data_IF_162133611506
#
_entry.id   IF_162133611506
#
_cell.length_a   1.000
_cell.length_b   1.000
_cell.length_c   1.000
_cell.angle_alpha   90.00
_cell.angle_beta   90.00
_cell.angle_gamma   90.00
#
_symmetry.space_group_name_H-M   'P 1'
#
loop_
_entity.id
_entity.type
_entity.pdbx_description
1 polymer ?
#
# COMPACT_ATOMS: atom_id res chain seq x y z
N UNK A 1 -6.70 0.97 3.28
CA UNK A 1 -7.64 0.89 4.80
C UNK A 1 -6.87 2.39 5.35
N UNK A 2 -5.82 3.53 4.71
CA UNK A 2 -5.98 4.57 5.28
C UNK A 2 -6.74 5.76 5.26
N UNK A 3 -7.81 5.76 4.69
CA UNK A 3 -8.84 6.64 4.39
C UNK A 3 -9.47 7.54 5.94
N UNK A 4 -9.20 6.58 6.98
CA UNK A 4 -9.33 6.83 8.46
C UNK A 4 -8.51 7.32 9.64
N UNK A 5 -7.53 7.38 8.53
CA UNK A 5 -6.26 7.79 9.72
C UNK A 5 -5.84 9.13 9.53
N UNK A 6 -5.95 10.36 10.35
CA UNK A 6 -5.36 11.52 10.32
C UNK A 6 -3.96 11.54 9.06
N UNK A 7 -4.05 12.48 8.34
CA UNK A 7 -3.11 12.55 7.46
C UNK A 7 -1.50 12.63 7.68
N UNK A 8 -1.07 13.30 9.23
CA UNK A 8 -0.10 13.16 9.37
C UNK A 8 0.25 11.84 10.33
N UNK A 9 -0.19 10.41 10.50
CA UNK A 9 0.05 9.24 10.84
C UNK A 9 -0.07 8.47 9.35
N UNK A 10 -1.05 8.76 8.52
CA UNK A 10 -1.17 7.92 7.40
C UNK A 10 0.31 8.67 6.10
N UNK A 11 0.74 9.63 6.21
CA UNK A 11 1.97 10.02 5.67
C UNK A 11 3.56 10.05 6.32
N UNK A 12 3.62 9.46 7.73
CA UNK A 12 4.60 8.96 8.52
C UNK A 12 5.66 8.16 8.12
N UNK A 13 6.33 8.98 7.72
CA UNK A 13 7.86 7.18 7.70
C UNK A 13 8.08 7.03 8.89
N UNK A 14 7.29 5.84 9.27
CA UNK A 14 7.16 5.15 10.35
C UNK A 14 8.77 4.30 11.00
N UNK A 15 9.50 3.83 9.69
CA UNK A 15 10.79 3.24 9.80
C UNK A 15 11.39 4.32 9.85
N UNK A 16 11.64 5.03 9.89
CA UNK A 16 12.53 6.06 9.89
C UNK A 16 12.59 6.51 11.19
N UNK A 17 11.41 6.86 11.81
CA UNK A 17 10.84 6.88 12.73
C UNK A 17 11.23 5.94 14.19
N UNK A 18 10.90 4.86 13.74
CA UNK A 18 11.15 3.97 14.72
C UNK A 18 12.49 3.65 14.89
N UNK A 19 13.75 4.13 13.87
CA UNK A 19 15.03 4.12 14.03
C UNK A 19 15.79 4.68 15.31
N UNK A 20 14.79 5.63 15.36
CA UNK A 20 16.07 6.74 16.49
C UNK A 20 15.79 5.89 17.93
N UNK A 21 15.05 4.90 17.83
CA UNK A 21 14.72 4.05 19.41
C UNK A 21 16.44 3.32 19.33
N UNK A 22 16.36 2.35 18.50
CA UNK A 22 17.65 1.33 18.79
C UNK A 22 19.09 2.47 17.99
N UNK A 23 19.09 3.38 17.31
CA UNK A 23 20.28 4.14 17.68
C UNK A 23 20.46 4.98 18.57
N UNK A 24 19.25 5.39 19.39
CA UNK A 24 19.72 6.04 20.78
C UNK A 24 20.12 5.12 21.58
N UNK A 25 19.50 3.92 21.66
CA UNK A 25 20.02 2.75 22.62
C UNK A 25 21.62 2.37 22.19
N UNK A 26 22.08 2.63 21.21
CA UNK A 26 23.55 1.92 20.64
C UNK A 26 24.38 3.07 20.76
N UNK A 27 23.50 4.39 20.77
CA UNK A 27 24.67 5.74 21.72
C UNK A 27 24.95 5.53 22.87
N UNK A 28 24.17 4.81 23.81
CA UNK A 28 23.55 4.91 25.52
C UNK A 28 25.04 3.69 25.69
N UNK A 29 24.94 2.52 24.73
CA UNK A 29 25.67 1.39 25.20
C UNK A 29 26.85 1.77 24.93
N UNK A 30 27.47 2.39 23.85
CA UNK A 30 28.34 2.82 23.40
C UNK A 30 29.21 3.60 24.07
N UNK A 31 28.39 4.66 24.36
CA UNK A 31 29.22 6.11 25.06
C UNK A 31 29.46 5.70 26.46
N UNK A 32 30.92 6.35 26.48
CA UNK A 32 31.26 5.77 28.11
C UNK A 32 30.91 6.17 29.16
N UNK A 33 29.98 7.74 29.45
CA UNK A 33 29.69 7.79 30.83
C UNK A 33 28.28 7.12 30.73
N UNK A 34 26.95 6.68 29.84
CA UNK A 34 25.74 6.57 29.86
C UNK A 34 25.83 4.80 30.18
N UNK A 35 26.79 4.59 29.57
CA UNK A 35 26.66 2.91 29.93
C UNK A 35 26.85 2.34 31.58
N UNK A 36 27.24 3.28 32.12
CA UNK A 36 27.11 3.11 33.83
C UNK A 36 26.01 2.74 34.29
N UNK A 37 25.08 3.29 33.88
CA UNK A 37 23.57 3.34 34.34
C UNK A 37 22.70 2.17 33.59
N UNK A 38 23.61 1.20 32.94
CA UNK A 38 22.78 0.01 32.71
C UNK A 38 23.72 -1.19 33.12
N UNK A 39 23.86 -1.52 34.45
CA UNK A 39 24.25 -2.35 34.99
C UNK A 39 25.13 -3.10 34.48
N UNK A 40 25.27 -4.25 34.97
CA UNK A 40 26.02 -5.84 34.47
C UNK A 40 25.60 -5.98 32.91
N UNK A 41 24.89 -5.87 32.49
CA UNK A 41 24.37 -5.86 30.68
C UNK A 41 25.28 -4.95 30.13
N UNK A 42 25.94 -3.75 30.73
CA UNK A 42 26.66 -2.77 29.85
C UNK A 42 27.98 -3.09 30.34
N UNK A 43 28.75 -4.19 31.06
CA UNK A 43 29.48 -4.22 31.13
C UNK A 43 30.66 -4.07 30.34
N UNK A 44 31.86 -3.77 30.49
CA UNK A 44 33.10 -3.36 29.76
C UNK A 44 33.57 -4.97 28.80
N UNK A 45 33.30 -5.87 29.12
CA UNK A 45 33.95 -7.13 28.62
C UNK A 45 32.92 -8.10 28.60
N UNK A 46 31.02 -7.53 28.96
CA UNK A 46 30.09 -8.71 28.81
C UNK A 46 29.72 -9.35 27.24
N UNK A 47 29.75 -10.53 27.17
CA UNK A 47 28.89 -10.81 25.81
C UNK A 47 27.78 -10.84 25.90
N UNK A 48 26.57 -10.75 26.66
CA UNK A 48 25.80 -9.86 26.69
C UNK A 48 25.47 -8.62 26.09
N UNK A 49 26.21 -8.06 26.43
CA UNK A 49 27.03 -6.40 25.84
C UNK A 49 26.72 -6.61 24.23
N UNK A 50 27.80 -7.11 23.56
CA UNK A 50 28.45 -8.16 22.53
C UNK A 50 27.32 -8.67 21.22
N UNK A 51 26.31 -8.98 22.21
CA UNK A 51 25.33 -9.75 21.21
C UNK A 51 24.25 -8.17 21.66
N UNK A 52 23.59 -8.04 22.26
CA UNK A 52 22.99 -6.67 22.59
C UNK A 52 23.23 -5.69 21.51
N UNK A 53 24.21 -5.31 21.49
CA UNK A 53 25.22 -4.36 20.36
C UNK A 53 24.76 -4.74 19.05
N UNK A 54 25.22 -6.34 18.09
CA UNK A 54 24.93 -6.80 17.40
C UNK A 54 23.27 -6.70 16.69
N UNK A 55 22.91 -7.31 17.82
CA UNK A 55 20.64 -7.47 17.90
C UNK A 55 20.72 -6.14 17.10
N UNK A 56 20.99 -5.20 17.96
CA UNK A 56 20.71 -3.42 18.03
C UNK A 56 21.08 -2.73 16.47
N UNK A 57 22.39 -3.11 16.27
CA UNK A 57 22.59 -2.63 15.12
C UNK A 57 21.95 -3.47 13.36
N UNK A 58 21.80 -4.88 14.01
CA UNK A 58 20.88 -5.34 13.00
C UNK A 58 19.76 -4.83 12.40
N UNK A 59 18.80 -4.41 13.76
CA UNK A 59 17.55 -3.64 13.45
C UNK A 59 17.66 -2.52 13.39
N UNK A 60 18.32 -1.53 13.95
CA UNK A 60 19.00 -0.50 13.33
C UNK A 60 19.16 -0.13 11.60
N UNK A 61 19.78 -1.34 10.86
CA UNK A 61 20.14 -1.11 9.79
C UNK A 61 18.83 -2.03 9.21
N UNK A 62 17.78 -2.76 9.34
CA UNK A 62 17.16 -3.00 8.49
C UNK A 62 15.94 -2.03 8.65
N UNK A 63 15.79 -1.14 9.71
CA UNK A 63 14.79 -0.46 9.94
C UNK A 63 15.27 0.73 8.88
N UNK A 64 16.71 0.96 8.91
CA UNK A 64 16.95 2.34 7.89
C UNK A 64 17.07 2.06 6.55
N UNK A 65 17.50 0.61 5.65
CA UNK A 65 17.38 0.36 4.65
C UNK A 65 15.97 -0.03 4.49
N UNK A 66 14.81 -0.36 5.28
CA UNK A 66 13.53 -0.25 4.92
C UNK A 66 13.16 1.09 4.37
N UNK A 67 13.18 2.10 5.73
CA UNK A 67 12.57 2.94 5.66
C UNK A 67 13.02 3.87 4.35
N UNK A 68 14.18 4.09 4.17
CA UNK A 68 15.15 4.50 2.81
C UNK A 68 14.19 3.83 1.81
N UNK A 69 14.47 2.54 1.50
CA UNK A 69 13.23 1.35 0.13
C UNK A 69 11.97 2.22 0.20
N UNK A 70 11.11 2.42 1.18
CA UNK A 70 9.75 2.68 1.38
C UNK A 70 10.27 4.33 0.35
N UNK A 71 10.65 5.46 1.06
CA UNK A 71 11.08 6.89 0.89
C UNK A 71 10.94 6.79 -0.85
N UNK A 72 12.34 6.12 -1.31
CA UNK A 72 12.63 5.87 -2.47
C UNK A 72 11.35 5.53 -3.03
N UNK A 73 10.23 4.40 -3.02
CA UNK A 73 9.10 3.88 -3.60
C UNK A 73 8.04 5.00 -3.64
N UNK A 74 7.96 5.38 -2.30
CA UNK A 74 7.11 6.61 -2.39
C UNK A 74 7.37 8.23 -3.24
N UNK A 75 7.84 8.09 -3.25
CA UNK A 75 8.93 9.40 -4.29
C UNK A 75 8.67 8.45 -5.68
N UNK A 76 8.42 7.76 -6.29
CA UNK A 76 8.00 7.19 -7.12
C UNK A 76 6.32 6.87 -7.45
N UNK A 77 5.91 7.30 -6.97
CA UNK A 77 4.14 7.47 -6.82
C UNK A 77 3.60 5.80 -6.68
N UNK A 78 4.55 5.31 -5.51
CA UNK A 78 3.91 3.65 -5.11
C UNK A 78 3.68 2.72 -6.41
N UNK A 79 4.17 2.62 -7.45
CA UNK A 79 4.13 1.55 -8.24
C UNK A 79 3.73 0.09 -7.92
N UNK A 80 2.47 -0.14 -8.72
CA UNK A 80 1.85 -1.56 -8.58
C UNK A 80 2.28 -2.26 -9.47
N UNK A 81 2.56 -3.24 -9.70
CA UNK A 81 3.09 -4.48 -10.51
C UNK A 81 2.58 -4.12 -12.07
N UNK A 82 3.25 -4.11 -13.15
CA UNK A 82 3.17 -3.46 -14.39
C UNK A 82 1.92 -4.37 -14.90
N UNK A 83 1.97 -5.37 -15.04
CA UNK A 83 0.91 -6.41 -15.14
C UNK A 83 -0.46 -5.99 -14.49
N UNK A 84 -0.51 -5.87 -13.12
CA UNK A 84 -1.74 -4.93 -11.92
C UNK A 84 -2.39 -4.07 -12.61
N UNK A 85 -1.67 -2.72 -13.28
CA UNK A 85 -2.04 -2.15 -13.82
C UNK A 85 -3.25 -2.12 -15.21
N UNK A 86 -2.25 -3.04 -15.79
CA UNK A 86 -2.36 -3.75 -17.42
C UNK A 86 -3.87 -3.81 -17.21
N UNK A 87 -4.32 -4.90 -16.01
CA UNK A 87 -5.22 -5.56 -16.03
C UNK A 87 -6.63 -4.69 -15.32
N UNK A 88 -5.88 -4.15 -14.22
CA UNK A 88 -7.17 -2.70 -14.23
C UNK A 88 -7.55 -2.06 -15.38
N UNK A 89 -6.62 -1.43 -15.86
CA UNK A 89 -6.93 -0.55 -17.52
C UNK A 89 -7.63 -1.38 -18.50
N UNK A 90 -7.69 -2.88 -18.72
CA UNK A 90 -8.78 -3.73 -19.68
C UNK A 90 -9.71 -3.68 -18.64
N UNK A 91 -9.71 -3.75 -17.39
CA UNK A 91 -11.52 -4.40 -16.76
C UNK A 91 -12.15 -2.82 -16.94
N UNK A 92 -11.48 -2.02 -16.16
CA UNK A 92 -11.87 -0.37 -16.26
C UNK A 92 -12.84 0.02 -18.08
N UNK A 93 -11.94 -0.40 -18.60
CA UNK A 93 -12.45 0.07 -20.31
C UNK A 93 -13.66 -1.25 -20.54
N UNK A 94 -13.54 -2.39 -20.07
CA UNK A 94 -14.46 -3.26 -20.45
C UNK A 94 -15.85 -2.55 -19.46
N UNK A 95 -15.40 -2.37 -18.14
CA UNK A 95 -17.07 -1.91 -17.53
C UNK A 95 -17.76 -0.19 -18.09
N UNK A 96 -16.79 -0.25 -18.69
CA UNK A 96 -17.07 1.36 -19.44
C UNK A 96 -17.78 1.31 -20.62
N UNK A 97 -17.34 0.14 -21.66
CA UNK A 97 -18.01 -0.13 -22.68
C UNK A 97 -19.23 -0.84 -22.84
N UNK A 98 -19.04 -1.99 -21.43
CA UNK A 98 -20.34 -2.84 -20.92
C UNK A 98 -21.25 -2.10 -20.94
N UNK A 99 -21.11 -0.99 -19.64
CA UNK A 99 -22.71 0.15 -19.82
C UNK A 99 -23.36 0.59 -20.30
N UNK A 100 -22.24 1.72 -21.44
CA UNK A 100 -22.23 1.85 -22.65
C UNK A 100 -23.54 1.01 -23.13
N UNK A 101 -23.15 -0.07 -23.78
CA UNK A 101 -23.62 -1.35 -24.74
C UNK A 101 -25.04 -1.59 -24.09
N UNK A 102 -25.14 -1.66 -22.45
CA UNK A 102 -26.24 -2.25 -21.91
C UNK A 102 -27.24 -0.88 -21.83
N UNK A 103 -26.75 0.43 -22.18
CA UNK A 103 -27.58 1.87 -21.70
C UNK A 103 -27.31 2.21 -20.36
N UNK A 104 -27.01 1.66 -19.30
CA UNK A 104 -26.60 1.70 -17.81
C UNK A 104 -26.18 2.88 -17.71
N UNK A 105 -27.36 3.71 -16.88
CA UNK A 105 -26.64 5.09 -16.66
C UNK A 105 -25.48 4.61 -15.50
N UNK A 106 -24.18 5.81 -16.00
CA UNK A 106 -23.06 5.83 -15.14
C UNK A 106 -22.48 6.64 -14.68
N UNK A 107 -21.51 6.96 -13.51
CA UNK A 107 -21.06 7.84 -13.74
C UNK A 107 -19.09 6.94 -13.45
N UNK A 108 -17.86 8.17 -13.98
CA UNK A 108 -17.14 7.46 -13.27
C UNK A 108 -16.53 8.12 -11.54
N UNK A 109 -16.58 7.37 -10.64
CA UNK A 109 -16.20 7.49 -9.22
C UNK A 109 -15.22 7.46 -8.92
N UNK A 110 -14.44 8.08 -7.76
CA UNK A 110 -13.60 8.24 -6.97
C UNK A 110 -12.43 8.68 -7.54
N UNK A 111 -10.90 8.36 -7.96
CA UNK A 111 -9.90 8.17 -8.82
C UNK A 111 -10.38 8.00 -9.59
N UNK A 112 -11.22 6.99 -10.51
CA UNK A 112 -11.36 7.43 -12.20
C UNK A 112 -11.92 8.67 -12.01
N UNK A 113 -12.60 9.60 -11.74
CA UNK A 113 -13.62 10.70 -11.63
C UNK A 113 -12.10 11.96 -11.64
N UNK A 114 -10.89 11.50 -10.64
CA UNK A 114 -10.11 12.61 -10.59
C UNK A 114 -9.29 12.68 -11.48
N UNK A 115 -9.03 11.79 -12.50
CA UNK A 115 -8.50 11.09 -13.30
C UNK A 115 -8.52 11.65 -14.68
N UNK A 116 -10.02 11.13 -14.90
CA UNK A 116 -10.76 12.20 -16.03
C UNK A 116 -10.69 13.91 -15.31
N UNK A 117 -10.88 14.28 -14.87
CA UNK A 117 -11.05 16.14 -14.03
C UNK A 117 -9.16 16.25 -14.29
N UNK A 118 -8.76 15.76 -14.15
CA UNK A 118 -7.23 15.63 -14.57
C UNK A 118 -6.67 15.78 -15.85
N UNK A 119 -7.93 15.77 -16.61
CA UNK A 119 -6.72 15.27 -18.33
C UNK A 119 -6.32 14.06 -18.74
N UNK A 120 -6.11 12.65 -17.62
CA UNK A 120 -5.14 11.80 -17.44
C UNK A 120 -5.50 10.95 -18.43
N UNK A 121 -4.86 9.81 -19.30
CA UNK A 121 -5.31 8.96 -20.29
C UNK A 121 -4.98 7.45 -19.35
N UNK A 122 -4.47 7.49 -18.43
CA UNK A 122 -4.07 6.15 -18.23
C UNK A 122 -4.48 6.12 -16.53
N UNK A 123 -4.73 5.05 -15.96
CA UNK A 123 -4.52 4.92 -14.21
C UNK A 123 -3.37 4.97 -14.00
N UNK A 124 -3.24 6.16 -13.24
CA UNK A 124 -1.88 6.30 -11.86
C UNK A 124 -1.17 4.79 -11.52
N UNK A 125 0.03 4.51 -11.06
CA UNK A 125 1.14 3.63 -11.43
C UNK A 125 0.51 2.73 -9.72
N UNK A 126 0.37 3.89 -8.80
CA UNK A 126 -0.02 3.01 -7.56
C UNK A 126 -1.87 2.97 -7.31
N UNK A 127 -2.06 2.92 -8.10
CA UNK A 127 -3.94 3.24 -8.11
C UNK A 127 -4.07 1.41 -8.06
N UNK A 128 -5.29 1.01 -7.56
CA UNK A 128 -5.63 -0.04 -6.68
C UNK A 128 -6.54 -0.86 -7.83
N UNK A 129 -7.45 -0.05 -8.06
CA UNK A 129 -8.79 -0.52 -8.80
C UNK A 129 -9.60 0.37 -9.78
N UNK A 130 -10.76 0.47 -10.22
CA UNK A 130 -11.41 1.15 -10.80
C UNK A 130 -12.95 1.62 -10.38
N UNK A 131 -13.27 2.64 -10.47
CA UNK A 131 -14.59 2.97 -10.06
C UNK A 131 -15.54 3.64 -10.87
N UNK A 132 -16.87 2.82 -10.76
CA UNK A 132 -17.93 4.13 -11.28
C UNK A 132 -19.29 4.24 -10.41
N UNK A 133 -19.96 5.05 -10.04
CA UNK A 133 -21.43 4.85 -9.59
C UNK A 133 -22.40 4.73 -10.25
N UNK A 134 -23.45 4.26 -9.85
CA UNK A 134 -24.44 3.69 -10.49
C UNK A 134 -25.99 3.58 -9.50
N UNK A 135 -27.01 4.05 -10.04
CA UNK A 135 -28.58 4.32 -9.44
C UNK A 135 -28.58 2.95 -9.26
N UNK A 136 -28.59 2.04 -8.51
CA UNK A 136 -29.51 0.78 -8.04
C UNK A 136 -30.57 0.46 -8.81
N UNK A 137 -31.48 1.46 -8.83
CA UNK A 137 -33.30 1.35 -9.36
C UNK A 137 -32.90 1.20 -10.89
N UNK A 138 -31.79 2.00 -11.82
CA UNK A 138 -32.32 1.84 -13.30
C UNK A 138 -30.77 0.17 -13.02
N UNK A 139 -30.05 -0.08 -12.73
CA UNK A 139 -29.27 -1.14 -12.96
C UNK A 139 -30.19 -2.09 -12.58
N UNK A 140 -30.78 -2.54 -11.57
CA UNK A 140 -31.81 -3.80 -11.55
C UNK A 140 -33.25 -3.53 -12.48
N UNK A 141 -33.16 -2.36 -13.01
CA UNK A 141 -34.29 -2.34 -14.46
C UNK A 141 -33.92 -2.56 -15.64
N UNK A 142 -32.64 -2.98 -15.72
CA UNK A 142 -31.79 -3.10 -16.93
C UNK A 142 -31.52 -4.70 -16.44
N UNK A 143 -30.77 -4.98 -15.54
CA UNK A 143 -30.59 -6.54 -15.37
C UNK A 143 -31.48 -7.87 -14.50
N UNK A 144 -32.23 -6.96 -14.06
CA UNK A 144 -33.49 -7.65 -12.81
C UNK A 144 -32.79 -8.47 -11.79
N UNK A 145 -31.44 -8.57 -12.00
CA UNK A 145 -30.26 -9.05 -11.05
C UNK A 145 -28.85 -8.72 -10.54
N UNK A 146 -28.21 -8.78 -9.79
CA UNK A 146 -26.86 -8.90 -10.16
C UNK A 146 -26.47 -10.17 -10.38
N UNK A 147 -27.16 -11.71 -10.04
CA UNK A 147 -27.19 -12.58 -10.63
C UNK A 147 -27.27 -12.67 -12.32
N UNK A 148 -27.92 -11.80 -12.83
CA UNK A 148 -28.33 -12.16 -14.16
C UNK A 148 -27.14 -11.20 -14.68
N UNK A 149 -26.53 -10.34 -14.05
CA UNK A 149 -25.65 -9.30 -14.54
C UNK A 149 -24.36 -9.64 -14.87
N UNK A 150 -23.98 -10.80 -13.57
CA UNK A 150 -23.03 -11.76 -13.47
C UNK A 150 -22.78 -12.62 -14.80
N UNK A 151 -24.00 -13.43 -15.61
CA UNK A 151 -24.05 -14.19 -16.48
C UNK A 151 -23.74 -13.45 -17.66
N UNK A 152 -24.46 -11.85 -18.15
CA UNK A 152 -24.04 -11.12 -18.80
C UNK A 152 -22.56 -10.83 -18.98
N UNK A 153 -21.62 -10.07 -17.55
CA UNK A 153 -20.34 -9.92 -17.62
C UNK A 153 -19.31 -10.85 -18.10
N UNK A 154 -20.06 -12.39 -17.50
CA UNK A 154 -18.80 -13.34 -17.56
C UNK A 154 -18.66 -14.23 -19.14
N UNK A 155 -20.02 -13.81 -19.80
CA UNK A 155 -20.35 -13.73 -21.80
C UNK A 155 -19.33 -13.05 -22.55
N UNK A 156 -19.41 -11.58 -21.67
CA UNK A 156 -19.28 -10.38 -22.72
C UNK A 156 -17.33 -10.25 -22.52
N UNK A 157 -17.16 -10.50 -21.22
CA UNK A 157 -15.50 -10.49 -21.25
C UNK A 157 -14.89 -12.09 -21.31
N UNK A 158 -15.59 -12.72 -21.83
CA UNK A 158 -14.98 -13.98 -22.58
C UNK A 158 -14.84 -13.55 -24.15
N UNK A 159 -15.59 -12.74 -24.90
CA UNK A 159 -15.72 -12.51 -25.88
C UNK A 159 -14.73 -11.57 -25.91
N UNK A 160 -14.32 -10.23 -25.33
CA UNK A 160 -13.96 -8.95 -25.52
C UNK A 160 -12.35 -9.42 -24.61
N UNK A 161 -12.24 -9.51 -23.72
CA UNK A 161 -11.33 -10.06 -22.57
C UNK A 161 -10.05 -10.73 -23.00
N UNK A 162 -11.06 -11.74 -23.65
CA UNK A 162 -10.79 -13.33 -23.94
C UNK A 162 -10.29 -14.18 -22.60
N UNK A 163 -10.49 -13.92 -21.35
CA UNK A 163 -10.23 -13.96 -19.88
C UNK A 163 -11.81 -14.17 -18.86
N UNK A 164 -11.82 -15.08 -18.18
CA UNK A 164 -13.00 -15.50 -17.11
C UNK A 164 -12.77 -14.06 -16.46
N UNK A 165 -13.78 -13.77 -15.86
CA UNK A 165 -13.94 -12.46 -14.74
C UNK A 165 -14.85 -13.16 -13.86
N UNK A 166 -15.02 -12.54 -12.47
CA UNK A 166 -15.54 -13.31 -11.42
C UNK A 166 -16.64 -12.17 -10.67
N UNK A 167 -17.35 -12.45 -10.78
CA UNK A 167 -18.43 -11.17 -10.44
C UNK A 167 -18.60 -11.52 -8.91
N UNK A 168 -18.68 -10.55 -7.80
CA UNK A 168 -18.54 -10.38 -6.32
C UNK A 168 -19.66 -10.01 -5.80
N UNK A 169 -20.97 -9.98 -5.06
CA UNK A 169 -21.59 -9.03 -4.94
C UNK A 169 -21.97 -8.71 -3.50
N UNK A 170 -21.16 -7.89 -2.50
CA UNK A 170 -20.92 -6.85 -1.35
C UNK A 170 -22.50 -6.52 -1.29
N UNK A 171 -23.23 -7.37 -0.51
CA UNK A 171 -24.90 -6.31 0.02
C UNK A 171 -24.65 -5.79 0.70
N UNK A 172 -23.45 -5.89 1.98
CA UNK A 172 -23.53 -4.83 2.80
C UNK A 172 -22.74 -3.96 2.62
N UNK A 173 -22.13 -4.02 1.29
CA UNK A 173 -21.81 -2.71 0.92
C UNK A 173 -22.50 -1.65 -0.52
N UNK A 174 -23.53 -2.56 -0.45
CA UNK A 174 -24.05 -2.06 -1.81
C UNK A 174 -23.12 -1.91 -3.53
N UNK A 175 -22.25 -2.83 -3.52
CA UNK A 175 -21.19 -2.88 -4.24
C UNK A 175 -20.50 -4.24 -4.96
N UNK A 176 -20.28 -4.42 -6.62
CA UNK A 176 -20.41 -5.46 -7.04
C UNK A 176 -19.20 -4.85 -7.48
N UNK A 177 -18.21 -6.37 -7.44
CA UNK A 177 -16.65 -5.98 -7.55
C UNK A 177 -16.26 -7.16 -8.20
N UNK A 178 -15.46 -6.89 -9.54
CA UNK A 178 -15.43 -7.81 -10.79
C UNK A 178 -13.84 -7.73 -10.91
N UNK A 179 -13.53 -9.03 -10.88
CA UNK A 179 -12.18 -9.56 -10.60
C UNK A 179 -11.95 -10.39 -12.33
N UNK A 180 -10.60 -10.02 -12.02
CA UNK A 180 -9.78 -11.24 -13.35
C UNK A 180 -8.99 -12.52 -12.89
N UNK A 181 -9.15 -12.64 -11.42
CA UNK A 181 -8.25 -13.64 -10.65
C UNK A 181 -8.93 -13.78 -9.56
N UNK A 182 -9.57 -15.06 -9.39
CA UNK A 182 -10.54 -15.42 -8.12
C UNK A 182 -9.72 -15.58 -6.70
N UNK A 183 -9.15 -15.97 -6.42
CA UNK A 183 -7.84 -16.80 -5.64
C UNK A 183 -6.98 -15.52 -4.91
N UNK A 184 -6.61 -14.80 -6.30
CA UNK A 184 -5.55 -13.58 -5.80
C UNK A 184 -6.47 -12.07 -5.20
N UNK A 185 -7.41 -12.44 -5.97
CA UNK A 185 -8.51 -11.29 -5.55
C UNK A 185 -7.89 -9.73 -5.76
N UNK A 186 -6.97 -10.12 -6.72
CA UNK A 186 -6.07 -8.67 -7.62
C UNK A 186 -6.99 -7.24 -7.94
N UNK A 187 -6.01 -6.84 -9.34
CA UNK A 187 -7.05 -6.04 -10.04
C UNK A 187 -8.66 -6.19 -10.33
N UNK A 188 -8.99 -5.51 -9.74
CA UNK A 188 -11.04 -5.36 -9.92
C UNK A 188 -11.04 -3.66 -10.07
N UNK A 189 -12.50 -4.08 -10.60
CA UNK A 189 -13.17 -3.26 -11.05
C UNK A 189 -14.55 -2.99 -10.10
N UNK A 190 -14.97 -2.09 -9.56
CA UNK A 190 -15.94 -1.37 -8.86
C UNK A 190 -17.39 -0.93 -9.77
N UNK A 191 -18.27 -1.47 -8.90
CA UNK A 191 -19.56 -0.67 -9.52
C UNK A 191 -20.81 -0.52 -8.24
N UNK A 192 -20.30 0.80 -7.46
CA UNK A 192 -20.73 1.52 -6.36
C UNK A 192 -22.81 1.93 -6.53
N UNK A 193 -23.55 1.07 -5.51
CA UNK A 193 -24.97 1.09 -6.02
C UNK A 193 -25.45 2.17 -5.11
N UNK A 194 -25.65 3.17 -5.47
CA UNK A 194 -26.38 4.39 -5.06
C UNK A 194 -27.70 4.50 -4.88
N UNK A 195 -28.71 4.47 -3.78
CA UNK A 195 -30.13 4.30 -3.83
C UNK A 195 -31.11 5.95 -3.98
N UNK A 196 -31.80 6.11 -4.60
CA UNK A 196 -32.43 7.29 -4.67
C UNK A 196 -33.46 7.42 -2.96
N UNK A 197 -33.06 8.92 -2.25
CA UNK A 197 -33.74 9.12 -1.22
C UNK A 197 -34.25 10.41 -1.66
N UNK A 198 -35.82 10.71 -0.59
CA UNK A 198 -36.27 12.15 -1.00
C UNK A 198 -36.15 12.34 0.95
N UNK A 199 -36.14 13.53 0.74
CA UNK A 199 -36.54 14.14 1.73
C UNK A 199 -37.92 14.76 2.04
N UNK A 200 -38.61 14.06 3.26
CA UNK A 200 -40.39 14.84 3.13
C UNK A 200 -40.34 16.27 3.38
N UNK A 201 -39.61 16.77 3.95
CA UNK A 201 -39.89 18.08 4.69
C UNK A 201 -39.75 19.38 3.13
N UNK A 202 -38.36 18.66 2.63
CA UNK A 202 -38.03 19.55 1.68
C UNK A 202 -38.06 19.45 0.33
N UNK A 203 -39.02 18.05 0.46
CA UNK A 203 -38.75 17.38 -0.84
C UNK A 203 -37.27 17.42 -1.69
N UNK A 204 -36.46 17.65 -1.05
CA UNK A 204 -34.34 17.36 -2.00
C UNK A 204 -34.33 16.28 -2.10
N UNK A 205 -34.33 15.63 -3.29
CA UNK A 205 -34.02 14.23 -3.38
C UNK A 205 -31.99 14.13 -3.74
N UNK A 206 -31.64 13.01 -2.54
CA UNK A 206 -30.44 12.74 -2.77
C UNK A 206 -30.20 11.14 -3.38
N UNK A 207 -28.77 10.89 -3.64
CA UNK A 207 -27.76 9.32 -4.11
C UNK A 207 -27.42 9.34 -2.56
N UNK A 208 -27.59 8.15 -2.11
CA UNK A 208 -27.16 8.01 -0.97
C UNK A 208 -26.39 6.27 -1.00
N UNK A 209 -25.20 6.18 -0.08
CA UNK A 209 -24.35 4.68 -0.18
C UNK A 209 -23.99 4.63 0.97
N UNK A 210 -23.95 3.75 2.11
CA UNK A 210 -23.47 3.65 3.13
C UNK A 210 -22.20 3.49 3.93
N UNK A 211 -21.50 2.51 3.07
CA UNK A 211 -20.53 1.01 3.38
C UNK A 211 -19.48 1.67 4.03
N UNK A 212 -19.35 2.60 4.74
CA UNK A 212 -18.10 3.17 5.93
C UNK A 212 -16.68 3.26 4.65
N UNK A 213 -16.34 3.62 3.25
CA UNK A 213 -15.33 3.64 2.34
C UNK A 213 -15.79 5.21 1.46
N UNK A 214 -16.64 5.49 1.43
CA UNK A 214 -17.59 6.60 0.61
C UNK A 214 -17.66 7.56 1.65
N UNK A 215 -17.15 8.83 1.53
CA UNK A 215 -17.26 10.08 2.08
C UNK A 215 -18.14 10.83 1.83
N UNK A 216 -18.45 11.07 0.86
CA UNK A 216 -19.69 11.54 0.25
C UNK A 216 -20.78 10.96 0.30
N UNK A 217 -21.01 10.18 1.48
CA UNK A 217 -22.36 9.41 1.81
C UNK A 217 -23.71 9.93 1.70
N UNK A 218 -23.77 10.89 1.60
CA UNK A 218 -25.01 11.72 0.30
C UNK A 218 -24.99 13.06 -0.22
N UNK A 219 -25.36 12.67 -1.50
CA UNK A 219 -24.72 13.23 -2.91
C UNK A 219 -26.58 14.02 -3.72
N UNK A 220 -26.40 15.32 -3.63
CA UNK A 220 -27.47 16.06 -3.86
C UNK A 220 -27.59 15.25 -5.68
N UNK A 221 -29.19 14.68 -5.89
CA UNK A 221 -29.07 14.12 -6.83
C UNK A 221 -28.83 15.19 -8.15
N UNK A 222 -29.58 16.34 -8.04
CA UNK A 222 -29.49 17.26 -9.26
C UNK A 222 -28.27 17.95 -9.42
N UNK A 223 -27.01 17.63 -8.89
CA UNK A 223 -25.38 17.67 -9.28
C UNK A 223 -24.87 16.66 -9.73
N UNK A 224 -25.26 15.66 -9.34
CA UNK A 224 -24.86 14.36 -10.13
C UNK A 224 -25.36 14.06 -11.33
N UNK A 225 -26.84 14.30 -11.67
CA UNK A 225 -27.92 13.59 -12.24
C UNK A 225 -28.75 14.50 -13.15
N UNK A 226 -29.09 14.19 -14.41
CA UNK A 226 -28.80 14.10 -15.38
C UNK A 226 -27.14 14.16 -15.60
N UNK A 227 -26.95 13.48 -16.08
CA UNK A 227 -25.30 12.83 -16.39
C UNK A 227 -25.19 13.91 -17.67
N UNK A 228 -23.62 14.27 -18.04
CA UNK A 228 -23.39 15.27 -18.79
C UNK A 228 -23.39 14.42 -20.26
N UNK A 229 -24.04 15.40 -21.20
CA UNK A 229 -24.17 14.69 -22.48
C UNK A 229 -22.98 14.18 -23.54
N UNK A 230 -22.21 15.27 -23.18
CA UNK A 230 -20.41 15.18 -23.65
C UNK A 230 -19.84 14.02 -22.46
N UNK A 231 -19.34 12.75 -23.29
CA UNK A 231 -18.52 12.15 -22.68
C UNK A 231 -17.26 12.55 -22.31
N UNK A 232 -16.64 12.47 -21.20
CA UNK A 232 -15.41 12.59 -21.38
C UNK A 232 -14.28 11.12 -22.14
N UNK A 233 -13.46 11.33 -21.85
CA UNK A 233 -12.12 10.18 -22.76
C UNK A 233 -11.61 9.95 -21.57
N UNK A 234 -11.06 8.89 -21.37
CA UNK A 234 -10.32 7.87 -20.42
C UNK A 234 -9.90 6.72 -21.04
N UNK A 235 -8.85 5.89 -20.59
CA UNK A 235 -8.51 5.00 -21.10
C UNK A 235 -8.63 4.47 -22.58
N UNK A 236 -8.72 6.49 -23.56
CA UNK A 236 -8.92 5.88 -25.09
C UNK A 236 -10.24 5.08 -25.06
N UNK A 237 -11.34 5.48 -23.90
CA UNK A 237 -12.91 5.09 -24.20
C UNK A 237 -13.81 6.25 -24.14
N UNK A 238 -15.09 6.57 -24.56
CA UNK A 238 -15.86 6.94 -23.96
C UNK A 238 -16.09 7.13 -22.71
N UNK A 239 -16.16 7.88 -21.30
CA UNK A 239 -16.58 7.75 -20.21
C UNK A 239 -17.22 8.94 -19.51
N UNK A 240 -18.59 8.38 -19.14
CA UNK A 240 -19.83 9.27 -18.16
C UNK A 240 -19.62 9.95 -17.27
N UNK A 241 -20.03 11.10 -17.33
CA UNK A 241 -19.24 12.00 -15.49
C UNK A 241 -20.28 12.64 -15.23
N UNK A 242 -20.55 12.49 -13.91
CA UNK A 242 -21.77 13.32 -13.35
C UNK A 242 -21.67 15.04 -13.72
N UNK A 243 -22.85 15.53 -13.40
CA UNK A 243 -23.67 16.91 -13.79
C UNK A 243 -22.23 17.95 -13.49
N UNK A 244 -22.12 17.64 -11.84
CA UNK A 244 -21.35 18.74 -11.48
C UNK A 244 -19.71 17.64 -10.67
N UNK A 245 -19.19 17.18 -11.50
CA UNK A 245 -17.99 16.82 -11.46
C UNK A 245 -17.03 16.94 -10.28
N UNK A 246 -16.78 18.53 -9.63
CA UNK A 246 -16.47 18.59 -9.10
C UNK A 246 -17.23 19.00 -7.58
N UNK A 247 -18.46 18.80 -7.78
CA UNK A 247 -19.40 19.02 -6.38
C UNK A 247 -18.84 17.40 -6.12
N UNK A 248 -18.57 16.56 -6.94
CA UNK A 248 -18.95 14.95 -6.17
C UNK A 248 -17.20 14.72 -5.95
N UNK A 249 -16.36 15.45 -6.82
CA UNK A 249 -14.40 15.10 -6.38
C UNK A 249 -14.26 15.91 -5.21
N UNK A 250 -15.06 17.27 -4.07
CA UNK A 250 -15.17 17.83 -3.47
C UNK A 250 -15.79 16.97 -2.30
N UNK A 251 -16.93 16.56 -2.61
CA UNK A 251 -17.35 15.59 -1.44
C UNK A 251 -16.68 14.29 -0.72
N UNK A 252 -16.37 13.76 -1.72
CA UNK A 252 -14.86 12.45 -1.45
C UNK A 252 -13.76 13.18 -0.66
N UNK A 253 -12.82 14.06 -1.26
CA UNK A 253 -11.80 14.26 -1.00
C UNK A 253 -11.45 16.26 -0.60
N UNK A 254 -12.68 16.43 -0.19
CA UNK A 254 -12.43 17.83 -0.11
C UNK A 254 -12.15 18.56 -0.63
N UNK A 255 -11.90 19.90 -0.35
CA UNK A 255 -11.63 21.43 -1.11
C UNK A 255 -10.44 21.20 -1.90
N UNK A 256 -9.36 20.32 -1.59
CA UNK A 256 -7.89 20.54 -2.12
C UNK A 256 -7.70 18.89 -3.28
N UNK A 257 -8.82 18.52 -3.97
CA UNK A 257 -8.92 17.16 -4.84
C UNK A 257 -8.52 17.49 -5.77
N UNK A 258 -8.29 18.29 -6.04
CA UNK A 258 -7.28 18.17 -7.84
C UNK A 258 -5.81 18.04 -7.48
N UNK A 259 -5.05 18.67 -6.01
CA UNK A 259 -3.71 17.83 -5.88
C UNK A 259 -3.59 16.53 -5.42
N UNK A 260 -2.93 16.13 -6.30
CA UNK A 260 -2.38 14.92 -5.76
C UNK A 260 -1.71 14.59 -4.83
N UNK A 261 -2.34 13.39 -3.67
CA UNK A 261 -1.95 12.96 -2.99
C UNK A 261 -1.69 11.45 -2.29
N UNK A 262 -0.38 10.94 -2.22
CA UNK A 262 -0.51 9.66 -2.58
C UNK A 262 0.54 9.42 -0.66
N UNK A 263 0.12 9.17 0.33
CA UNK A 263 0.29 8.62 1.98
C UNK A 263 1.52 7.74 1.45
N UNK A 264 2.09 7.45 2.52
CA UNK A 264 3.30 6.78 2.73
C UNK A 264 2.68 5.33 2.90
N UNK A 265 1.76 5.55 3.66
CA UNK A 265 0.73 4.23 4.23
C UNK A 265 -0.25 3.40 3.31
N UNK A 266 -0.57 3.97 2.07
CA UNK A 266 -0.77 3.42 0.91
C UNK A 266 0.12 2.90 0.32
N UNK A 267 1.16 2.94 0.15
CA UNK A 267 2.40 2.53 -0.33
C UNK A 267 3.13 1.26 0.37
N UNK A 268 3.00 1.01 1.52
CA UNK A 268 2.81 0.24 2.28
C UNK A 268 1.93 -0.36 2.52
N UNK A 269 0.33 -0.45 2.13
CA UNK A 269 -0.56 -0.99 2.14
C UNK A 269 -0.70 -1.90 0.87
N UNK A 270 -0.41 -1.17 -0.39
CA UNK A 270 -0.13 -1.71 -1.61
C UNK A 270 1.01 -3.09 -1.72
N UNK A 271 1.99 -2.78 -0.58
CA UNK A 271 3.51 -4.02 -0.21
C UNK A 271 2.86 -5.04 0.21
N UNK A 272 2.08 -4.65 1.03
CA UNK A 272 1.96 -5.88 2.13
C UNK A 272 0.55 -6.58 1.24
N UNK A 273 -0.31 -6.16 1.02
CA UNK A 273 -1.65 -7.15 -0.29
C UNK A 273 -0.61 -7.24 -1.25
N UNK A 274 0.58 -7.17 -1.68
CA UNK A 274 1.34 -7.85 -2.73
C UNK A 274 0.90 -6.74 -3.78
N UNK A 275 0.35 -6.08 -4.64
CA UNK A 275 0.13 -5.33 -5.65
C UNK A 275 1.34 -4.80 -6.05
N UNK A 276 2.31 -4.72 -5.58
CA UNK A 276 3.70 -4.33 -5.64
C UNK A 276 4.49 -5.31 -6.81
N UNK A 277 4.02 -6.60 -6.08
CA UNK A 277 5.07 -7.65 -6.71
C UNK A 277 3.78 -8.61 -7.12
N UNK A 278 2.25 -8.33 -7.35
CA UNK A 278 1.48 -9.21 -8.16
C UNK A 278 1.98 -9.95 -9.67
N UNK A 279 1.34 -10.76 -9.82
CA UNK A 279 2.10 -11.96 -11.19
C UNK A 279 3.62 -11.95 -11.30
N UNK A 280 4.56 -11.28 -10.46
CA UNK A 280 5.88 -11.24 -10.38
C UNK A 280 6.63 -12.18 -10.14
N UNK A 281 7.95 -12.85 -11.14
CA UNK A 281 8.42 -14.35 -11.11
C UNK A 281 8.96 -14.15 -10.05
N UNK A 282 9.28 -15.51 -9.32
CA UNK A 282 9.93 -15.91 -8.31
C UNK A 282 10.80 -15.77 -7.85
N UNK A 283 11.68 -15.45 -9.27
CA UNK A 283 13.58 -15.03 -9.75
C UNK A 283 13.75 -13.28 -8.97
N UNK A 284 12.40 -12.78 -9.69
CA UNK A 284 12.63 -11.35 -9.10
C UNK A 284 12.18 -10.77 -7.87
N UNK A 285 11.61 -11.58 -7.28
CA UNK A 285 11.27 -11.80 -5.89
C UNK A 285 12.27 -11.97 -4.89
N UNK A 286 13.37 -12.94 -5.41
CA UNK A 286 14.12 -13.61 -4.61
C UNK A 286 15.29 -12.31 -4.64
N UNK A 287 15.92 -11.86 -6.03
CA UNK A 287 16.25 -10.50 -6.45
C UNK A 287 16.34 -9.34 -5.24
N UNK A 288 15.02 -9.24 -4.90
CA UNK A 288 15.18 -7.95 -4.23
C UNK A 288 15.10 -8.08 -2.90
N UNK A 289 14.98 -9.85 -2.59
CA UNK A 289 15.08 -10.00 -1.14
C UNK A 289 16.33 -10.11 -0.85
N UNK A 290 17.61 -10.48 -1.92
CA UNK A 290 18.99 -10.66 -2.06
C UNK A 290 19.60 -9.21 -1.87
N UNK A 291 18.92 -8.46 -2.75
CA UNK A 291 19.21 -7.21 -2.50
C UNK A 291 19.33 -6.04 -0.98
N UNK A 292 18.00 -6.55 -0.61
CA UNK A 292 17.74 -6.31 0.34
C UNK A 292 18.85 -6.90 1.96
N UNK A 293 19.11 -7.87 1.82
CA UNK A 293 20.09 -8.51 2.87
C UNK A 293 21.52 -8.20 2.26
N UNK A 294 21.53 -8.22 1.62
CA UNK A 294 22.67 -7.59 0.52
C UNK A 294 23.21 -5.95 1.58
N UNK A 295 22.43 -5.28 1.41
CA UNK A 295 22.13 -3.51 1.64
C UNK A 295 21.80 -3.50 3.31
N UNK A 296 21.54 -4.52 3.87
CA UNK A 296 21.64 -4.55 5.62
C UNK A 296 22.88 -4.82 5.85
N UNK A 297 23.16 -6.13 5.88
CA UNK A 297 24.72 -6.52 5.66
C UNK A 297 25.44 -5.43 5.56
N UNK A 298 26.08 -4.71 4.02
CA UNK A 298 26.28 -3.85 4.17
C UNK A 298 26.71 -2.83 5.24
N UNK A 299 25.49 -2.21 5.38
CA UNK A 299 25.02 -1.15 6.43
C UNK A 299 25.52 -1.14 8.19
N UNK A 300 25.27 -2.82 8.55
CA UNK A 300 25.52 -3.37 9.63
C UNK A 300 27.03 -3.32 9.45
N UNK A 301 27.69 -3.82 8.45
CA UNK A 301 28.82 -4.49 8.95
C UNK A 301 29.97 -2.94 8.63
N UNK A 302 29.73 -1.92 7.60
CA UNK A 302 29.75 -0.38 7.85
C UNK A 302 30.03 0.14 9.02
N UNK A 303 28.86 0.15 9.59
CA UNK A 303 28.49 0.61 10.94
C UNK A 303 29.40 0.57 12.38
N UNK A 304 29.23 -1.26 12.19
CA UNK A 304 30.20 -2.35 13.12
C UNK A 304 32.00 -1.64 12.98
N UNK A 305 32.23 -1.58 12.20
CA UNK A 305 33.68 -1.06 12.00
C UNK A 305 33.73 0.76 12.62
N UNK A 306 32.75 1.28 13.06
CA UNK A 306 33.08 2.40 13.86
C UNK A 306 32.79 2.23 15.03
N UNK A 307 32.39 1.09 15.44
CA UNK A 307 32.20 0.51 16.57
C UNK A 307 33.42 -0.11 17.83
N UNK A 308 34.36 0.05 18.08
CA UNK A 308 35.08 -0.18 19.00
C UNK A 308 35.03 -2.01 19.41
N UNK A 309 33.73 -1.94 20.02
CA UNK A 309 33.76 -3.56 20.53
C UNK A 309 33.82 -4.09 19.10
N UNK A 310 32.49 -4.20 18.57
CA UNK A 310 32.01 -4.99 17.83
C UNK A 310 33.50 -5.21 16.48
N UNK A 311 34.42 -3.80 15.97
CA UNK A 311 35.69 -3.94 15.36
C UNK A 311 36.58 -4.71 15.99
N UNK A 312 37.05 -4.99 17.15
CA UNK A 312 37.62 -5.93 17.59
C UNK A 312 37.15 -7.00 17.35
N UNK A 313 35.78 -8.00 17.58
CA UNK A 313 35.53 -9.01 17.34
C UNK A 313 35.78 -9.46 16.03
N UNK A 314 35.45 -8.54 15.19
CA UNK A 314 35.78 -8.46 13.24
C UNK A 314 37.21 -9.07 13.38
N UNK A 315 37.89 -8.46 13.73
CA UNK A 315 39.35 -8.42 13.40
C UNK A 315 39.92 -9.78 14.02
N UNK A 316 39.24 -9.85 14.90
CA UNK A 316 39.45 -11.70 15.74
C UNK A 316 38.80 -12.87 14.84
N UNK A 317 37.98 -12.69 14.41
CA UNK A 317 37.60 -13.48 13.82
C UNK A 317 38.33 -13.70 12.35
N UNK A 318 38.62 -12.58 11.43
CA UNK A 318 39.90 -12.25 10.45
C UNK A 318 41.26 -13.33 10.97
N UNK A 319 41.71 -13.14 11.96
CA UNK A 319 42.61 -13.60 12.45
C UNK A 319 42.56 -15.25 12.98
N UNK A 320 41.56 -15.85 13.24
CA UNK A 320 41.15 -17.17 13.03
C UNK A 320 40.82 -17.78 12.03
N UNK A 321 40.33 -17.02 10.92
CA UNK A 321 40.50 -17.61 9.33
C UNK A 321 42.03 -17.84 8.44
N UNK A 322 42.85 -17.01 8.88
CA UNK A 322 44.41 -17.44 8.21
C UNK A 322 44.99 -17.01 9.25
N UNK A 323 46.26 -17.91 9.33
CA UNK A 323 47.03 -18.70 10.17
C UNK A 323 46.92 -19.26 11.50
N UNK A 324 47.83 -20.35 11.95
CA UNK A 324 48.00 -20.95 12.96
C UNK A 324 46.58 -20.92 13.95
N UNK A 325 45.74 -21.98 14.21
CA UNK A 325 45.27 -22.34 15.76
C UNK A 325 46.06 -22.51 16.61
N UNK A 326 46.62 -22.38 17.34
CA UNK A 326 47.44 -22.25 18.75
C UNK A 326 47.61 -21.21 19.28
N UNK A 327 48.07 -22.05 20.83
CA UNK A 327 47.86 -21.09 22.18
C UNK A 327 47.04 -19.91 22.22
N UNK A 328 45.53 -20.38 22.47
CA UNK A 328 44.77 -19.41 22.68
C UNK A 328 43.11 -20.01 23.57
N UNK A 329 43.52 -21.27 24.40
CA UNK A 329 42.27 -21.53 24.81
C UNK A 329 42.80 -21.79 26.74
N UNK A 330 43.94 -21.33 26.94
CA UNK A 330 44.21 -21.61 28.31
C UNK A 330 43.96 -19.96 29.19
N UNK A 331 43.12 -19.04 28.31
CA UNK A 331 42.71 -17.74 29.41
C UNK A 331 41.18 -17.89 29.94
N UNK A 332 40.30 -19.05 29.84
CA UNK A 332 39.23 -19.01 29.98
C UNK A 332 38.99 -19.86 31.34
N UNK A 333 39.70 -20.51 32.01
CA UNK A 333 39.49 -21.42 32.86
C UNK A 333 39.61 -20.71 34.39
N UNK A 334 40.43 -19.23 34.36
CA UNK A 334 40.15 -18.26 35.54
C UNK A 334 38.78 -17.94 36.01
N UNK A 335 37.76 -18.48 36.25
CA UNK A 335 36.99 -17.82 37.07
C UNK A 335 36.91 -16.90 37.84
N UNK A 336 35.66 -16.40 38.51
CA UNK A 336 35.69 -15.21 39.66
C UNK A 336 35.85 -16.06 40.79
N UNK A 337 37.30 -16.00 41.55
CA UNK A 337 37.07 -15.85 43.36
C UNK A 337 38.54 -15.84 43.86
N UNK A 338 38.14 -14.79 44.71
CA UNK A 338 39.14 -14.73 45.97
C UNK A 338 40.64 -14.38 45.47
N UNK A 339 41.13 -13.66 46.32
CA UNK A 339 40.87 -13.00 47.63
C UNK A 339 40.94 -11.71 47.76
N UNK A 340 40.32 -11.01 48.95
CA UNK A 340 40.74 -9.81 50.29
C UNK A 340 41.29 -10.32 50.98
N UNK A 341 42.33 -10.17 51.64
CA UNK A 341 43.06 -10.04 52.50
C UNK A 341 44.18 -9.03 52.65
#
# INVERSE_FOLDING_TARGET
MTVLLPSFIADGNWFLLALAAPVAALGALVHPRWRVHFGDAAARRSTKRLYLLWTLLLLSSILGVLGVSLELYHSRGCPNSAVFRHEIENLARFVYELCARQHVPYWAAFGNLLFVMRGQHRIPAGDTDSDIGVVKTDFMRQFGSVSNFSVVVRREAHLELQKPVYVVYHTERELVQIYLDEETKGSHADIWFYREEVDKETGTKWLVNDDRTIRGKWLLYDQVLPLREEPAFFLNVPVTVPRNASYLARAEYGANYMTPITMRMECIENMINGYTFYKTSFLTKLRYLATFVALVAALTLLAANCIPPLTRALRIHKKKTGTHAGSRLEASERGSDKYFV
#
